data_IF_916522802511
#
_entry.id   IF_916522802511
#
_cell.length_a   1.000
_cell.length_b   1.000
_cell.length_c   1.000
_cell.angle_alpha   90.00
_cell.angle_beta   90.00
_cell.angle_gamma   90.00
#
_symmetry.space_group_name_H-M   'P 1'
#
loop_
_entity.id
_entity.type
_entity.pdbx_description
1 polymer ?
#
# COMPACT_ATOMS: atom_id res chain seq x y z
N UNK A 1 30.50 18.61 -6.91
CA UNK A 1 29.32 17.34 -7.96
C UNK A 1 30.12 16.89 -9.20
N UNK A 2 30.24 15.60 -9.31
CA UNK A 2 30.88 15.59 -11.06
C UNK A 2 29.73 14.76 -11.58
N UNK A 3 30.26 14.86 -13.04
CA UNK A 3 29.46 13.98 -13.52
C UNK A 3 29.16 12.30 -13.37
N UNK A 4 30.80 12.00 -13.39
CA UNK A 4 30.01 10.41 -12.70
C UNK A 4 29.16 10.50 -11.42
N UNK A 5 29.74 11.11 -10.18
CA UNK A 5 28.52 10.82 -8.98
C UNK A 5 27.21 11.49 -9.52
N UNK A 6 26.96 12.18 -10.62
CA UNK A 6 25.34 12.36 -11.31
C UNK A 6 24.77 11.09 -11.49
N UNK A 7 25.76 10.35 -12.59
CA UNK A 7 25.19 8.72 -12.72
C UNK A 7 24.97 8.06 -11.90
N UNK A 8 25.91 7.70 -10.61
CA UNK A 8 25.51 6.48 -10.00
C UNK A 8 24.25 6.96 -9.12
N UNK A 9 24.24 8.30 -8.31
CA UNK A 9 23.10 8.56 -8.36
C UNK A 9 21.36 8.50 -8.94
N UNK A 10 21.43 8.76 -10.37
CA UNK A 10 20.49 8.79 -11.15
C UNK A 10 20.18 6.59 -11.26
N UNK A 11 21.27 6.32 -11.27
CA UNK A 11 21.15 4.77 -11.15
C UNK A 11 20.79 4.41 -9.74
N UNK A 12 20.77 5.29 -8.50
CA UNK A 12 20.86 4.59 -7.30
C UNK A 12 19.12 4.93 -7.09
N UNK A 13 18.80 6.20 -6.97
CA UNK A 13 17.28 6.47 -7.52
C UNK A 13 16.49 6.00 -8.03
N UNK A 14 16.93 5.30 -9.03
CA UNK A 14 16.18 4.34 -10.42
C UNK A 14 15.72 3.23 -9.80
N UNK A 15 16.98 2.57 -9.27
CA UNK A 15 16.58 1.44 -8.30
C UNK A 15 15.90 1.15 -7.07
N UNK A 16 16.33 2.15 -6.21
CA UNK A 16 15.25 1.95 -5.12
C UNK A 16 14.29 2.79 -5.47
N UNK A 17 12.96 3.16 -6.54
CA UNK A 17 12.09 3.34 -7.02
C UNK A 17 11.31 2.07 -7.53
N UNK A 18 12.20 1.55 -8.32
CA UNK A 18 11.74 0.51 -9.29
C UNK A 18 11.50 -1.03 -7.83
N UNK A 19 12.29 -1.15 -7.39
CA UNK A 19 11.99 -2.17 -5.81
C UNK A 19 10.75 -1.63 -5.15
N UNK A 20 10.85 -0.07 -4.94
CA UNK A 20 9.36 0.52 -4.01
C UNK A 20 8.12 -0.03 -4.72
N UNK A 21 8.02 0.31 -6.11
CA UNK A 21 7.31 -0.16 -7.08
C UNK A 21 6.80 -1.58 -7.04
N UNK A 22 7.80 -2.69 -7.13
CA UNK A 22 7.56 -3.73 -6.90
C UNK A 22 6.82 -4.59 -5.76
N UNK A 23 7.59 -4.24 -4.69
CA UNK A 23 7.31 -4.51 -3.47
C UNK A 23 5.81 -3.90 -2.93
N UNK A 24 5.48 -3.02 -3.49
CA UNK A 24 4.08 -2.47 -3.70
C UNK A 24 3.03 -3.16 -4.38
N UNK A 25 3.18 -3.91 -5.42
CA UNK A 25 2.67 -4.79 -6.18
C UNK A 25 2.84 -6.19 -5.84
N UNK A 26 3.94 -6.28 -5.02
CA UNK A 26 3.58 -7.74 -4.58
C UNK A 26 3.13 -7.88 -2.87
N UNK A 27 2.89 -6.63 -2.65
CA UNK A 27 1.79 -6.82 -1.33
C UNK A 27 0.31 -6.29 -1.78
N UNK A 28 -0.01 -5.98 -2.86
CA UNK A 28 -1.30 -6.10 -3.68
C UNK A 28 -2.02 -7.04 -4.37
N UNK A 29 -1.09 -8.43 -5.07
CA UNK A 29 -1.13 -8.97 -5.96
C UNK A 29 -1.32 -10.21 -4.07
N UNK A 30 -0.94 -10.15 -3.44
CA UNK A 30 -0.78 -11.05 -1.81
C UNK A 30 -2.51 -10.76 -1.57
N UNK A 31 -2.82 -9.50 -1.13
CA UNK A 31 -3.95 -8.74 -0.81
C UNK A 31 -4.93 -9.68 -1.76
N UNK A 32 -4.45 -9.30 -2.92
CA UNK A 32 -5.66 -9.77 -3.83
C UNK A 32 -6.17 -11.33 -3.99
N UNK A 33 -5.04 -12.25 -3.86
CA UNK A 33 -5.39 -13.34 -3.87
C UNK A 33 -6.27 -14.02 -2.60
N UNK A 34 -6.05 -13.34 -1.82
CA UNK A 34 -6.72 -13.88 -0.48
C UNK A 34 -7.99 -13.07 -0.77
N UNK A 35 -8.45 -12.19 -1.35
CA UNK A 35 -9.99 -11.33 -1.77
C UNK A 35 -10.35 -12.59 -2.18
N UNK A 36 -9.46 -12.83 -3.79
CA UNK A 36 -10.05 -13.77 -4.68
C UNK A 36 -10.82 -15.02 -4.12
N UNK A 37 -10.08 -15.84 -2.73
CA UNK A 37 -10.47 -16.93 -2.35
C UNK A 37 -11.37 -16.72 -1.12
N UNK A 38 -11.01 -15.78 -0.61
CA UNK A 38 -12.30 -15.81 0.70
C UNK A 38 -13.65 -14.78 0.14
N UNK A 39 -13.05 -13.78 -0.69
CA UNK A 39 -14.45 -13.00 -1.14
C UNK A 39 -15.06 -11.77 -0.25
N UNK A 40 -13.47 -11.92 1.26
CA UNK A 40 -13.74 -10.93 1.97
C UNK A 40 -13.10 -9.99 1.47
N UNK A 41 -13.39 -8.38 1.69
CA UNK A 41 -13.09 -7.38 1.51
C UNK A 41 -13.27 -6.17 3.01
N UNK A 42 -13.04 -5.29 2.46
CA UNK A 42 -13.22 -3.94 3.29
C UNK A 42 -13.64 -2.93 2.75
N UNK A 43 -14.82 -2.44 3.52
CA UNK A 43 -15.59 -1.34 2.25
C UNK A 43 -14.81 -0.08 2.54
N UNK A 44 -14.47 0.50 1.39
CA UNK A 44 -13.57 1.96 1.38
C UNK A 44 -13.93 2.81 2.37
N UNK A 45 -15.31 3.17 2.34
CA UNK A 45 -16.39 4.10 2.97
C UNK A 45 -15.42 3.96 5.17
N UNK A 46 -15.32 2.43 5.27
CA UNK A 46 -15.08 2.27 6.97
C UNK A 46 -13.54 2.78 6.75
N UNK A 47 -12.75 2.09 5.72
CA UNK A 47 -11.13 1.99 5.57
C UNK A 47 -10.85 3.15 5.45
N UNK A 48 -11.75 4.07 4.63
CA UNK A 48 -11.28 6.03 5.05
C UNK A 48 -11.70 6.72 6.41
N UNK A 49 -12.72 6.37 6.90
CA UNK A 49 -13.07 6.79 8.01
C UNK A 49 -12.16 6.63 9.10
N UNK A 50 -11.23 5.18 9.32
CA UNK A 50 -10.62 4.96 10.04
C UNK A 50 -9.31 5.59 9.80
N UNK A 51 -9.24 5.94 8.42
CA UNK A 51 -7.63 6.72 8.10
C UNK A 51 -7.52 8.17 8.30
N UNK A 52 -8.67 8.35 8.64
CA UNK A 52 -9.30 9.96 8.68
C UNK A 52 -8.96 10.31 10.05
N UNK A 53 -8.92 9.42 10.61
CA UNK A 53 -8.90 9.07 12.77
C UNK A 53 -7.85 8.84 12.91
N UNK A 54 -6.96 8.10 12.20
CA UNK A 54 -5.43 7.79 12.65
C UNK A 54 -5.00 8.95 11.98
N UNK A 55 -5.07 9.84 10.73
CA UNK A 55 -4.31 11.17 11.01
C UNK A 55 -4.59 11.94 11.78
N UNK A 56 -5.94 12.30 12.43
CA UNK A 56 -6.11 13.07 13.47
C UNK A 56 -5.49 12.63 14.97
N UNK A 57 -4.48 11.37 15.28
CA UNK A 57 -3.86 10.90 16.33
C UNK A 57 -4.97 10.45 17.11
N UNK A 58 -6.00 10.31 16.92
CA UNK A 58 -6.76 9.27 17.39
C UNK A 58 -6.80 7.97 17.66
N UNK A 59 -6.87 7.23 18.56
CA UNK A 59 -6.89 5.64 18.61
C UNK A 59 -7.95 4.93 18.19
N UNK A 60 -8.02 4.26 17.21
CA UNK A 60 -8.98 3.63 16.70
C UNK A 60 -8.91 2.18 15.88
N UNK A 61 -9.56 1.02 16.24
CA UNK A 61 -9.73 -0.46 15.69
C UNK A 61 -10.10 -0.02 14.29
N UNK A 62 -9.07 -0.91 13.61
CA UNK A 62 -8.97 -0.71 11.97
C UNK A 62 -10.50 -2.15 11.72
N UNK A 63 -11.17 -1.15 10.86
CA UNK A 63 -11.74 -2.06 10.01
C UNK A 63 -11.96 -3.62 9.85
N UNK A 64 -12.94 -4.45 10.50
CA UNK A 64 -12.71 -5.85 10.04
C UNK A 64 -13.05 -6.36 8.42
N UNK A 65 -12.73 -7.90 7.65
CA UNK A 65 -12.96 -7.49 6.23
C UNK A 65 -14.24 -8.51 6.42
N UNK A 66 -15.16 -8.72 5.34
CA UNK A 66 -16.31 -9.21 5.64
C UNK A 66 -16.87 -9.33 3.97
N UNK A 67 -17.72 -10.48 3.89
CA UNK A 67 -18.35 -10.01 2.13
C UNK A 67 -18.60 -8.80 1.64
N UNK A 68 -18.79 -8.71 0.86
CA UNK A 68 -18.58 -7.45 -0.63
C UNK A 68 -20.46 -7.45 -0.11
N UNK A 69 -21.56 -7.15 0.24
CA UNK A 69 -22.74 -7.41 0.35
C UNK A 69 -23.16 -7.13 -1.12
N UNK A 70 -24.56 -7.79 -1.67
CA UNK A 70 -25.15 -7.03 -2.31
C UNK A 70 -26.27 -6.03 -1.75
#
# INVERSE_FOLDING_TARGET
MTSHALILKAISDRVEADEARNRLFDEADRRYAVIAETGQTIPWSEMRRYLERRVAGETTEPPAARPLAE
#
